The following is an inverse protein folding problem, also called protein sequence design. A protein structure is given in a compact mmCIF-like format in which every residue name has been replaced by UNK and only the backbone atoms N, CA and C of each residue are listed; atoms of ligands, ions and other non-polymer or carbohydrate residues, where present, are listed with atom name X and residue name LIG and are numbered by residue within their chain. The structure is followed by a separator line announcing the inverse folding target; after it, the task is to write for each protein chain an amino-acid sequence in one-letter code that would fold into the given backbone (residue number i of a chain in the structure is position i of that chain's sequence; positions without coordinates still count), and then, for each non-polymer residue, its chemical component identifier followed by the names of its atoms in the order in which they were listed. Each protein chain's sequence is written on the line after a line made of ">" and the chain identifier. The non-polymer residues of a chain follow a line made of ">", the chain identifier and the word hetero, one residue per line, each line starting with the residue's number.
data_IF_935327419388
#
_entry.id   IF_935327419388
#
_cell.length_a   1.000
_cell.length_b   1.000
_cell.length_c   1.000
_cell.angle_alpha   90.00
_cell.angle_beta   90.00
_cell.angle_gamma   90.00
#
_symmetry.space_group_name_H-M   'P 1'
#
loop_
_entity.id
_entity.type
_entity.pdbx_description
1 polymer ?
#
# COMPACT_ATOMS: atom_id res chain seq x y z
N UNK A 1 82.04 13.58 0.38
CA UNK A 1 81.03 14.36 0.70
C UNK A 1 79.59 13.93 -0.64
N UNK A 2 78.44 13.81 0.18
CA UNK A 2 76.95 12.83 -0.13
C UNK A 2 76.89 13.32 -1.49
N UNK A 3 76.85 12.21 -2.16
CA UNK A 3 75.66 12.88 -3.85
C UNK A 3 74.32 12.50 -2.98
N UNK A 4 73.65 13.52 -3.43
CA UNK A 4 72.13 13.19 -3.06
C UNK A 4 70.97 13.87 -4.57
N UNK A 5 70.58 12.47 -4.75
CA UNK A 5 69.46 12.56 -5.98
C UNK A 5 68.39 12.72 -5.60
N UNK A 6 67.55 14.01 -6.00
CA UNK A 6 66.19 14.49 -5.76
C UNK A 6 65.48 13.48 -6.99
N UNK A 7 64.82 12.78 -6.42
CA UNK A 7 63.37 12.27 -7.40
C UNK A 7 62.35 12.93 -7.14
N UNK A 8 61.88 13.88 -7.69
CA UNK A 8 60.19 14.33 -7.10
C UNK A 8 59.53 13.76 -7.74
N UNK A 9 58.51 13.20 -7.23
CA UNK A 9 57.86 12.45 -7.40
C UNK A 9 56.58 12.67 -6.24
N UNK A 10 55.48 13.67 -6.78
CA UNK A 10 54.47 14.17 -6.51
C UNK A 10 53.19 14.58 -7.15
N UNK A 11 52.83 12.99 -7.45
CA UNK A 11 51.32 12.99 -7.92
C UNK A 11 50.16 13.82 -8.18
N UNK A 12 49.22 14.09 -9.24
CA UNK A 12 48.14 14.09 -9.88
C UNK A 12 46.96 14.05 -8.56
N UNK A 13 46.87 14.90 -8.27
CA UNK A 13 45.40 14.80 -7.52
C UNK A 13 44.49 14.84 -8.58
N UNK A 14 43.77 14.24 -8.84
CA UNK A 14 42.62 13.65 -9.10
C UNK A 14 41.54 14.17 -8.67
N UNK A 15 40.72 15.44 -8.65
CA UNK A 15 39.35 16.05 -8.69
C UNK A 15 38.58 15.25 -9.20
N UNK A 16 37.87 14.12 -8.12
CA UNK A 16 36.89 13.15 -7.93
C UNK A 16 35.68 14.23 -7.22
N UNK A 17 34.79 14.35 -8.26
CA UNK A 17 33.54 15.67 -7.87
C UNK A 17 32.28 14.29 -8.00
N UNK A 18 32.48 13.89 -6.57
CA UNK A 18 31.21 12.86 -6.23
C UNK A 18 30.28 13.97 -5.94
N UNK A 19 29.21 14.08 -7.16
CA UNK A 19 27.83 13.95 -7.55
C UNK A 19 27.33 13.57 -6.65
N UNK A 20 26.17 14.53 -6.00
CA UNK A 20 25.45 13.94 -5.02
C UNK A 20 24.35 13.16 -5.56
N UNK A 21 24.36 11.94 -5.79
CA UNK A 21 23.12 10.83 -5.84
C UNK A 21 22.13 11.23 -5.03
N UNK A 22 21.40 12.26 -5.53
CA UNK A 22 19.74 12.44 -5.25
C UNK A 22 19.00 11.08 -5.61
N UNK A 23 19.25 9.88 -5.43
CA UNK A 23 18.27 8.77 -5.54
C UNK A 23 17.03 9.55 -5.03
N UNK A 24 16.73 10.10 -6.29
CA UNK A 24 14.68 10.21 -6.13
C UNK A 24 14.49 8.84 -6.11
N UNK A 25 13.66 8.68 -4.75
CA UNK A 25 12.93 7.65 -4.58
C UNK A 25 11.78 7.32 -5.80
N UNK A 26 12.06 6.51 -6.75
CA UNK A 26 11.36 5.92 -7.78
C UNK A 26 10.15 5.29 -6.82
N UNK A 27 8.86 6.19 -6.93
CA UNK A 27 7.30 5.65 -5.76
C UNK A 27 7.38 4.97 -6.16
N UNK A 28 7.77 3.15 -5.88
CA UNK A 28 7.59 2.08 -6.25
C UNK A 28 5.72 2.45 -6.29
N UNK A 29 5.15 1.53 -7.21
CA UNK A 29 3.67 1.91 -7.05
C UNK A 29 3.37 0.92 -6.13
N UNK A 30 2.36 1.75 -4.73
CA UNK A 30 1.92 1.04 -4.45
C UNK A 30 0.21 0.83 -5.17
N UNK A 31 0.18 -0.87 -4.37
CA UNK A 31 -1.02 -1.66 -5.32
C UNK A 31 -1.30 -2.57 -4.47
N UNK A 32 -2.59 -2.61 -4.35
CA UNK A 32 -3.27 -3.97 -3.81
C UNK A 32 -3.61 -5.11 -4.95
N UNK A 33 -3.58 -6.73 -4.12
CA UNK A 33 -3.59 -7.53 -4.79
C UNK A 33 -4.70 -8.74 -4.59
N UNK A 34 -5.61 -8.78 -4.60
CA UNK A 34 -6.75 -10.29 -4.07
C UNK A 34 -7.42 -11.08 -5.30
N UNK A 35 -6.48 -11.86 -5.08
CA UNK A 35 -6.54 -12.80 -6.42
C UNK A 35 -8.23 -13.65 -6.30
N UNK A 36 -8.77 -14.04 -5.22
CA UNK A 36 -9.74 -14.74 -5.31
C UNK A 36 -11.17 -13.58 -6.51
N UNK A 37 -10.72 -12.67 -6.33
CA UNK A 37 -11.60 -11.53 -7.24
C UNK A 37 -11.28 -10.78 -7.79
N UNK A 38 -9.92 -11.57 -8.40
CA UNK A 38 -9.46 -11.02 -9.76
C UNK A 38 -8.87 -9.79 -9.84
N UNK A 39 -8.71 -8.99 -8.40
CA UNK A 39 -8.33 -7.64 -8.49
C UNK A 39 -6.97 -7.02 -8.08
N UNK A 40 -6.12 -6.15 -9.12
CA UNK A 40 -5.18 -5.49 -9.05
C UNK A 40 -5.41 -3.80 -8.90
N UNK A 41 -5.27 -3.18 -8.10
CA UNK A 41 -5.62 -2.10 -8.15
C UNK A 41 -4.68 -0.86 -7.71
N UNK A 42 -4.39 -0.13 -8.15
CA UNK A 42 -3.54 0.92 -7.56
C UNK A 42 -4.13 1.52 -6.31
N UNK A 43 -2.75 1.89 -6.02
CA UNK A 43 -3.62 2.62 -4.15
C UNK A 43 -2.58 4.28 -4.74
N UNK A 44 -3.79 4.61 -4.70
CA UNK A 44 -3.23 6.41 -4.92
C UNK A 44 -4.21 7.27 -4.11
N UNK A 45 -4.45 8.53 -4.21
CA UNK A 45 -4.75 9.28 -3.86
C UNK A 45 -6.29 9.88 -3.98
N UNK A 46 -6.68 9.35 -5.24
CA UNK A 46 -8.03 9.76 -5.95
C UNK A 46 -8.79 8.25 -6.20
N UNK A 47 -9.80 8.62 -5.13
CA UNK A 47 -10.64 7.03 -5.36
C UNK A 47 -11.30 6.58 -6.70
N UNK A 48 -11.74 7.63 -7.33
CA UNK A 48 -11.84 7.31 -9.18
C UNK A 48 -10.94 6.79 -9.42
N UNK A 49 -9.63 6.60 -9.30
CA UNK A 49 -8.61 5.92 -10.32
C UNK A 49 -7.97 5.04 -9.32
N UNK A 50 -8.62 4.07 -8.46
CA UNK A 50 -8.42 2.95 -7.75
C UNK A 50 -8.62 3.04 -6.47
N UNK A 51 -7.62 2.33 -5.35
CA UNK A 51 -7.68 2.17 -3.86
C UNK A 51 -7.07 3.53 -3.68
N UNK A 52 -7.63 3.44 -2.16
CA UNK A 52 -6.78 5.17 -1.47
C UNK A 52 -6.80 4.48 -0.19
N UNK A 53 -5.39 4.71 0.47
CA UNK A 53 -5.43 4.72 2.19
C UNK A 53 -6.60 6.36 2.62
N UNK A 54 -6.78 5.30 3.67
CA UNK A 54 -7.49 6.41 4.81
C UNK A 54 -6.59 7.86 5.38
N UNK A 55 -7.06 8.80 5.45
CA UNK A 55 -6.09 9.96 5.37
C UNK A 55 -5.40 9.55 7.07
N UNK A 56 -5.94 8.97 8.12
CA UNK A 56 -5.27 8.42 9.61
C UNK A 56 -5.02 7.31 10.31
N UNK A 57 -4.62 6.82 9.40
CA UNK A 57 -4.12 5.25 9.66
C UNK A 57 -2.48 4.78 9.11
N UNK A 58 -1.91 3.74 9.55
CA UNK A 58 -0.41 3.30 9.78
C UNK A 58 -0.76 3.22 8.14
N UNK A 59 1.18 2.24 7.40
CA UNK A 59 1.10 1.78 6.14
C UNK A 59 1.50 0.00 6.41
N UNK A 60 1.73 -0.66 5.60
CA UNK A 60 2.38 -1.92 5.75
C UNK A 60 3.79 -2.07 6.28
N UNK A 61 3.62 -2.97 7.55
CA UNK A 61 4.90 -2.80 8.16
C UNK A 61 5.00 -1.63 9.72
N UNK A 62 4.19 -1.02 9.36
CA UNK A 62 4.01 0.01 10.57
C UNK A 62 3.53 -0.70 11.80
N UNK A 63 3.44 -2.12 11.92
CA UNK A 63 2.70 -2.36 13.08
C UNK A 63 1.16 -2.20 13.90
N UNK A 64 0.33 -1.40 12.62
CA UNK A 64 -0.65 -1.11 13.23
C UNK A 64 -1.79 -1.23 12.33
N UNK A 65 -3.10 -0.08 12.76
CA UNK A 65 -4.16 -0.43 11.66
C UNK A 65 -4.15 0.17 10.36
N UNK A 66 -4.40 -0.57 8.94
CA UNK A 66 -4.14 -0.03 7.78
C UNK A 66 -5.56 -0.39 7.70
N UNK A 67 -5.94 1.40 6.73
CA UNK A 67 -7.69 0.52 5.80
C UNK A 67 -7.20 1.21 4.49
N UNK A 68 -7.63 0.77 4.01
CA UNK A 68 -7.73 0.95 2.59
C UNK A 68 -9.25 0.90 2.19
N UNK A 69 -9.68 1.93 1.06
CA UNK A 69 -10.91 1.75 0.70
C UNK A 69 -11.02 1.86 -0.93
N UNK A 70 -11.78 1.54 -1.41
CA UNK A 70 -11.92 1.64 -2.93
C UNK A 70 -13.57 1.15 -3.54
N UNK A 71 -14.42 1.77 -4.54
CA UNK A 71 -15.15 1.88 -5.08
C UNK A 71 -16.07 0.44 -5.03
N UNK A 72 -17.19 0.20 -4.61
CA UNK A 72 -17.99 -1.02 -4.79
C UNK A 72 -18.71 -0.77 -6.80
N UNK A 73 -19.80 0.29 -6.81
CA UNK A 73 -20.26 -0.24 -7.77
C UNK A 73 -19.68 1.01 -8.55
N UNK A 74 -19.47 2.31 -8.36
CA UNK A 74 -18.82 3.35 -9.01
C UNK A 74 -17.85 2.68 -9.96
N UNK A 75 -17.86 3.24 -11.32
CA UNK A 75 -17.36 2.78 -12.07
C UNK A 75 -15.42 3.53 -12.16
N UNK A 76 -14.78 2.38 -12.21
CA UNK A 76 -13.09 2.76 -12.11
C UNK A 76 -12.75 2.58 -13.34
N UNK A 77 -11.26 3.43 -14.07
CA UNK A 77 -10.99 2.51 -15.29
C UNK A 77 -10.18 1.18 -15.02
N UNK A 78 -10.47 0.17 -15.25
CA UNK A 78 -10.01 -0.88 -15.39
C UNK A 78 -11.00 -1.94 -14.94
N UNK A 79 -12.06 -1.70 -14.63
CA UNK A 79 -12.48 -2.71 -13.32
C UNK A 79 -14.16 -3.13 -14.43
N UNK A 80 -14.10 -2.91 -15.59
CA UNK A 80 -15.46 -3.53 -16.44
C UNK A 80 -16.86 -2.43 -15.88
N UNK A 81 -16.60 -1.20 -15.68
CA UNK A 81 -17.64 -0.67 -15.52
C UNK A 81 -18.03 -0.53 -13.75
N UNK A 82 -17.63 -0.87 -12.91
CA UNK A 82 -17.92 -1.37 -11.67
C UNK A 82 -16.39 -0.66 -10.89
N UNK A 83 -16.47 -0.72 -9.56
CA UNK A 83 -14.93 -0.25 -8.77
C UNK A 83 -14.15 -1.72 -8.25
N UNK A 84 -13.43 -1.53 -7.66
CA UNK A 84 -12.22 -2.32 -7.43
C UNK A 84 -12.57 -3.57 -6.21
N UNK A 85 -13.84 -2.84 -5.27
CA UNK A 85 -14.17 -3.49 -4.48
C UNK A 85 -15.57 -4.14 -4.98
N UNK A 86 -16.19 -4.30 -5.97
CA UNK A 86 -16.78 -4.40 -6.38
C UNK A 86 -17.76 -6.36 -6.12
N UNK A 87 -16.65 -7.10 -5.46
CA UNK A 87 -16.85 -8.34 -5.36
C UNK A 87 -16.34 -9.15 -4.46
N UNK A 88 -16.10 -7.81 -3.60
CA UNK A 88 -15.53 -7.74 -1.96
C UNK A 88 -15.80 -8.69 -1.26
N UNK A 89 -17.21 -8.71 -0.65
CA UNK A 89 -18.27 -9.49 -0.39
C UNK A 89 -17.93 -11.15 -0.43
N UNK A 90 -17.45 -11.72 -1.39
CA UNK A 90 -17.21 -12.59 -1.56
C UNK A 90 -15.58 -12.91 -1.12
N UNK A 91 -14.76 -12.51 -0.43
CA UNK A 91 -14.03 -12.61 0.92
C UNK A 91 -14.10 -13.39 1.66
N UNK A 92 -13.56 -14.72 2.07
CA UNK A 92 -13.64 -15.50 3.38
C UNK A 92 -12.57 -15.16 4.29
N UNK A 93 -12.71 -16.13 5.47
CA UNK A 93 -11.49 -16.24 5.93
C UNK A 93 -10.13 -16.99 5.51
N UNK A 94 -9.11 -17.10 5.59
CA UNK A 94 -8.08 -17.43 4.63
C UNK A 94 -7.70 -17.09 3.43
N UNK A 95 -8.54 -16.09 2.67
CA UNK A 95 -8.06 -15.89 1.65
C UNK A 95 -7.14 -14.50 1.08
N UNK A 96 -6.19 -14.32 0.37
CA UNK A 96 -4.76 -13.82 0.40
C UNK A 96 -5.08 -12.40 -0.27
N UNK A 97 -4.57 -11.01 0.61
CA UNK A 97 -4.65 -9.90 0.35
C UNK A 97 -2.91 -9.55 0.41
N UNK A 98 -2.91 -8.90 -0.99
CA UNK A 98 -0.71 -8.47 -0.95
C UNK A 98 -1.09 -7.12 -1.19
N UNK A 99 -0.11 -6.22 -0.29
CA UNK A 99 -0.09 -4.53 -0.84
C UNK A 99 1.23 -4.66 -0.99
N UNK A 100 1.25 -3.77 -1.75
CA UNK A 100 2.58 -3.35 -2.39
C UNK A 100 2.70 -1.80 -1.28
N UNK A 101 4.08 -1.70 -0.66
CA UNK A 101 4.52 -0.27 -0.07
C UNK A 101 5.37 -0.18 0.09
N UNK A 102 5.88 0.94 -0.83
CA UNK A 102 7.41 1.22 -0.82
C UNK A 102 8.38 0.50 -1.07
N UNK A 103 7.66 -0.12 -2.32
CA UNK A 103 8.87 -1.39 -3.03
C UNK A 103 8.67 -2.58 -2.22
N UNK A 104 8.15 -3.11 -1.33
CA UNK A 104 7.80 -4.19 -0.51
C UNK A 104 6.48 -4.78 -0.35
N UNK A 105 6.38 -6.22 -0.42
CA UNK A 105 5.08 -6.55 -0.51
C UNK A 105 4.96 -7.40 0.86
N UNK A 106 3.62 -7.08 1.37
CA UNK A 106 3.17 -7.37 2.81
C UNK A 106 1.87 -8.33 2.36
N UNK A 107 1.49 -9.47 3.05
CA UNK A 107 1.07 -10.50 2.63
C UNK A 107 0.10 -10.60 4.08
N UNK A 108 -1.47 -10.57 3.66
CA UNK A 108 -2.58 -10.48 4.43
C UNK A 108 -3.09 -12.12 4.40
N UNK A 109 -3.68 -12.50 5.30
CA UNK A 109 -5.07 -13.37 4.97
C UNK A 109 -6.03 -13.06 5.94
N UNK A 110 -7.61 -12.84 5.35
CA UNK A 110 -8.68 -12.48 5.86
C UNK A 110 -8.98 -13.44 6.90
N UNK A 111 -9.66 -12.65 7.61
CA UNK A 111 -9.73 -13.26 9.23
C UNK A 111 -11.62 -13.28 9.42
N UNK A 112 -12.41 -12.48 8.61
CA UNK A 112 -13.74 -12.29 8.38
C UNK A 112 -14.15 -10.99 7.41
N UNK A 113 -15.39 -10.17 7.55
CA UNK A 113 -15.91 -9.06 7.35
C UNK A 113 -17.29 -8.63 8.23
N UNK A 114 -17.21 -7.84 8.49
CA UNK A 114 -18.58 -6.69 8.93
C UNK A 114 -19.23 -5.79 8.32
N UNK A 115 -20.73 -5.62 7.98
CA UNK A 115 -21.38 -4.35 7.95
C UNK A 115 -21.64 -3.71 9.20
N UNK A 116 -21.14 -2.38 9.08
CA UNK A 116 -20.94 -1.10 9.95
C UNK A 116 -21.93 0.00 9.52
N UNK A 117 -22.32 1.07 10.06
CA UNK A 117 -23.10 2.24 10.11
C UNK A 117 -22.00 2.73 8.88
N UNK A 118 -22.36 3.62 8.31
CA UNK A 118 -20.84 4.36 6.88
C UNK A 118 -20.93 5.92 8.19
N UNK A 119 -21.37 6.47 9.03
CA UNK A 119 -20.72 7.37 9.69
C UNK A 119 -19.52 6.70 11.04
N UNK A 120 -19.43 5.30 10.74
CA UNK A 120 -18.70 4.82 11.88
C UNK A 120 -17.59 5.37 11.43
N UNK A 121 -16.68 5.78 12.39
CA UNK A 121 -15.33 6.89 11.76
C UNK A 121 -14.10 5.70 12.63
N UNK A 122 -14.58 5.23 13.71
CA UNK A 122 -13.48 4.49 14.90
C UNK A 122 -13.09 2.83 14.50
N UNK A 123 -13.47 2.46 13.36
CA UNK A 123 -13.43 1.01 12.96
C UNK A 123 -11.73 1.29 12.39
N UNK A 124 -11.44 2.15 12.54
CA UNK A 124 -9.91 2.52 11.57
C UNK A 124 -9.16 3.26 13.38
N UNK A 125 -9.63 3.17 14.21
CA UNK A 125 -8.57 3.58 15.10
C UNK A 125 -7.02 2.49 15.11
N UNK A 126 -6.63 3.09 15.69
CA UNK A 126 -5.06 2.52 15.56
C UNK A 126 -4.87 1.73 16.90
N UNK A 127 -4.14 0.36 15.80
CA UNK A 127 -3.47 -0.66 17.11
C UNK A 127 -2.32 -0.91 17.66
N UNK A 128 -2.04 -1.61 18.70
CA UNK A 128 -0.74 -1.86 19.16
C UNK A 128 -0.21 -3.11 18.06
N UNK A 129 -1.38 -3.65 17.02
CA UNK A 129 -1.03 -4.35 16.62
C UNK A 129 -1.58 -4.64 15.13
N UNK A 130 -0.43 -4.73 13.87
CA UNK A 130 -0.75 -4.87 12.80
C UNK A 130 -2.15 -5.37 11.97
N UNK A 131 -3.36 -4.90 11.37
CA UNK A 131 -4.01 -5.39 10.68
C UNK A 131 -4.80 -4.74 9.68
N UNK A 132 -5.01 -5.32 8.51
CA UNK A 132 -5.78 -4.73 7.55
C UNK A 132 -7.31 -4.78 7.53
N UNK A 133 -7.62 -3.28 6.83
CA UNK A 133 -8.93 -3.50 6.97
C UNK A 133 -9.57 -2.75 4.93
N UNK A 134 -10.25 -3.65 4.98
CA UNK A 134 -10.33 -3.17 3.20
C UNK A 134 -12.14 -2.74 3.55
N UNK A 135 -12.48 -1.48 2.74
CA UNK A 135 -13.71 -0.99 3.29
C UNK A 135 -14.34 -0.34 1.74
N UNK A 136 -15.82 -1.06 1.88
CA UNK A 136 -16.53 -0.06 0.17
C UNK A 136 -17.99 0.24 0.97
N UNK A 137 -18.65 1.11 0.22
CA UNK A 137 -20.41 1.26 0.46
C UNK A 137 -20.87 0.12 0.63
N UNK A 138 -22.16 0.26 1.47
CA UNK A 138 -22.52 -1.24 1.01
C UNK A 138 -24.35 -0.36 1.60
N UNK A 139 -25.44 -1.38 1.21
CA UNK A 139 -25.04 -2.09 -0.23
C UNK A 139 -25.09 -1.65 -1.18
N UNK A 140 -25.21 -2.29 -2.28
CA UNK A 140 -24.83 -1.78 -3.58
C UNK A 140 -25.95 -0.64 -3.93
N UNK A 141 -25.57 0.35 -4.46
CA UNK A 141 -26.04 2.15 -4.66
C UNK A 141 -26.41 2.59 -3.51
N UNK A 142 -25.45 2.21 -2.04
CA UNK A 142 -26.14 3.02 -0.94
C UNK A 142 -25.04 3.21 -0.18
N UNK A 143 -25.17 4.38 0.43
CA UNK A 143 -23.33 4.86 1.09
C UNK A 143 -23.53 4.85 2.87
N UNK A 144 -25.04 4.16 2.85
CA UNK A 144 -25.96 4.42 4.57
C UNK A 144 -24.44 2.93 5.51
N UNK A 145 -24.23 2.13 4.67
CA UNK A 145 -22.80 1.10 5.66
C UNK A 145 -22.01 1.07 4.81
N UNK A 146 -20.97 0.27 5.65
CA UNK A 146 -19.84 -0.24 5.04
C UNK A 146 -20.07 -1.49 4.82
N UNK A 147 -19.11 -2.24 4.00
CA UNK A 147 -18.69 -3.75 4.14
C UNK A 147 -17.26 -3.26 4.41
N UNK A 148 -17.25 -4.07 5.64
CA UNK A 148 -15.28 -4.17 5.91
C UNK A 148 -15.15 -5.49 6.51
N UNK A 149 -13.67 -5.47 5.60
CA UNK A 149 -12.91 -6.61 5.17
C UNK A 149 -11.56 -6.91 6.45
N UNK A 150 -11.94 -7.60 7.23
CA UNK A 150 -10.79 -7.68 8.12
C UNK A 150 -9.69 -8.54 7.53
N UNK A 151 -8.16 -8.14 7.77
CA UNK A 151 -7.22 -9.24 7.75
C UNK A 151 -5.93 -8.95 7.79
N UNK A 152 -4.97 -9.59 8.49
CA UNK A 152 -3.85 -9.92 9.70
C UNK A 152 -2.75 -10.81 8.32
N UNK A 153 -1.45 -9.97 9.28
CA UNK A 153 -0.62 -10.25 8.58
C UNK A 153 0.21 -11.86 8.52
N UNK A 154 0.65 -12.43 7.13
CA UNK A 154 0.91 -13.54 6.85
C UNK A 154 2.04 -13.83 6.40
N UNK A 155 2.46 -14.55 6.72
CA UNK A 155 4.03 -15.01 5.67
C UNK A 155 3.80 -14.87 3.99
N UNK A 156 4.42 -14.29 2.97
CA UNK A 156 4.45 -14.10 1.45
C UNK A 156 4.04 -15.59 1.03
#
# INVERSE_FOLDING_TARGET
>A
MRKVSSIIAVALVGLVVALPATAGRSSAQETISIPKIGVTAKIGTLLSRGAIYWKRVGRPGQGTTIAIAAHDITPVPGFRGHGPFHDIDRLARGDKVTVTHAGKRYAYRVTGQRVIPGTNRHIADLTRYERLLLTTCWPRGSSKYRLVVYARPAKL
#
